data_IF_077781144041
#
_entry.id   IF_077781144041
#
_cell.length_a   1.000
_cell.length_b   1.000
_cell.length_c   1.000
_cell.angle_alpha   90.00
_cell.angle_beta   90.00
_cell.angle_gamma   90.00
#
_symmetry.space_group_name_H-M   'P 1'
#
loop_
_entity.id
_entity.type
_entity.pdbx_description
1 polymer ?
#
# COMPACT_ATOMS: atom_id res chain seq x y z
N UNK A 1 6.13 15.28 22.22
CA UNK A 1 5.21 15.17 20.84
C UNK A 1 4.12 14.91 20.92
N UNK A 2 3.01 15.37 20.98
CA UNK A 2 1.57 15.13 20.92
C UNK A 2 1.25 14.04 19.69
N UNK A 3 0.12 12.95 20.41
CA UNK A 3 0.25 12.08 19.41
C UNK A 3 -0.97 12.49 17.94
N UNK A 4 -0.79 13.48 18.03
CA UNK A 4 -2.23 13.86 16.96
C UNK A 4 -1.58 15.09 15.88
N UNK A 5 -0.45 15.21 16.01
CA UNK A 5 0.37 15.61 14.36
C UNK A 5 0.01 15.06 13.29
N UNK A 6 -1.12 14.75 13.14
CA UNK A 6 -1.40 13.96 11.80
C UNK A 6 -0.37 15.02 10.80
N UNK A 7 0.61 14.08 10.21
CA UNK A 7 1.75 14.50 9.40
C UNK A 7 0.77 14.82 8.24
N UNK A 8 0.63 16.05 7.72
CA UNK A 8 -0.01 16.59 5.78
C UNK A 8 0.93 15.59 5.42
N UNK A 9 0.75 14.49 4.90
CA UNK A 9 1.47 13.81 4.20
C UNK A 9 1.16 14.29 2.18
N UNK A 10 0.77 15.74 2.81
CA UNK A 10 1.02 16.64 1.65
C UNK A 10 2.20 17.07 0.95
N UNK A 11 2.75 16.13 -0.75
CA UNK A 11 3.82 16.78 -1.37
C UNK A 11 3.68 17.51 -2.38
N UNK A 12 4.01 18.78 -2.51
CA UNK A 12 4.58 19.76 -3.15
C UNK A 12 5.73 19.63 -4.48
N UNK A 13 5.37 19.65 -5.75
CA UNK A 13 6.55 19.95 -6.58
C UNK A 13 6.57 20.95 -7.55
N UNK A 14 7.11 21.72 -7.55
CA UNK A 14 7.21 23.08 -8.22
C UNK A 14 7.49 23.48 -9.84
N UNK A 15 7.26 22.37 -9.98
CA UNK A 15 7.14 22.08 -11.58
C UNK A 15 6.74 20.56 -12.20
N UNK A 16 5.63 20.58 -12.61
CA UNK A 16 5.39 18.83 -13.09
C UNK A 16 6.83 18.35 -13.73
N UNK A 17 7.19 17.43 -13.19
CA UNK A 17 8.09 16.03 -13.27
C UNK A 17 7.65 14.83 -13.69
N UNK A 18 7.81 14.44 -15.20
CA UNK A 18 7.60 13.28 -16.01
C UNK A 18 7.06 11.93 -14.45
N UNK A 19 8.23 12.20 -13.99
CA UNK A 19 8.20 11.28 -12.79
C UNK A 19 7.84 11.75 -10.98
N UNK A 20 7.09 12.70 -11.07
CA UNK A 20 5.88 12.67 -10.21
C UNK A 20 4.51 12.57 -10.53
N UNK A 21 4.73 12.54 -12.00
CA UNK A 21 3.17 12.04 -12.88
C UNK A 21 3.29 10.42 -12.49
N UNK A 22 3.99 9.70 -12.79
CA UNK A 22 4.21 8.46 -13.03
C UNK A 22 4.25 7.93 -11.37
N UNK A 23 4.60 8.30 -10.15
CA UNK A 23 4.61 8.15 -8.92
C UNK A 23 3.21 7.95 -8.57
N UNK A 24 2.40 9.39 -8.85
CA UNK A 24 0.97 9.51 -9.04
C UNK A 24 -0.08 8.36 -9.43
N UNK A 25 0.39 8.39 -10.40
CA UNK A 25 -0.32 7.40 -11.16
C UNK A 25 -0.03 5.77 -10.55
N UNK A 26 1.08 5.05 -9.94
CA UNK A 26 1.42 4.18 -9.06
C UNK A 26 0.53 4.22 -8.08
N UNK A 27 0.73 5.12 -7.55
CA UNK A 27 0.09 5.18 -6.00
C UNK A 27 -1.46 5.39 -5.90
N UNK A 28 -2.50 5.88 -7.10
CA UNK A 28 -3.84 5.79 -7.31
C UNK A 28 -4.39 4.53 -8.05
N UNK A 29 -3.41 3.54 -8.37
CA UNK A 29 -4.01 2.41 -9.02
C UNK A 29 -4.51 1.27 -8.41
N UNK A 30 -4.34 1.70 -6.86
CA UNK A 30 -4.65 0.40 -5.68
C UNK A 30 -4.20 -0.70 -6.08
N UNK A 31 -3.33 -1.01 -6.60
CA UNK A 31 -2.91 -2.45 -6.94
C UNK A 31 -1.84 -2.88 -5.83
N UNK A 32 -1.51 -1.87 -4.75
CA UNK A 32 -0.23 -2.35 -3.96
C UNK A 32 -0.49 -2.34 -2.54
N UNK A 33 -1.12 -3.13 -1.83
CA UNK A 33 -1.95 -2.72 -0.45
C UNK A 33 -0.83 -2.26 0.35
N UNK A 34 0.42 -2.68 0.04
CA UNK A 34 1.98 -2.30 1.06
C UNK A 34 2.28 -0.82 0.80
N UNK A 35 1.35 0.05 -0.21
CA UNK A 35 1.78 1.45 -0.57
C UNK A 35 0.36 2.38 -0.14
N UNK A 36 1.47 3.24 0.59
CA UNK A 36 0.66 4.59 0.98
C UNK A 36 -0.44 5.25 -0.35
N UNK A 37 -1.70 4.96 -1.02
CA UNK A 37 -2.68 5.62 -1.43
C UNK A 37 -2.81 7.26 -1.61
N UNK A 38 -3.23 7.40 -2.55
CA UNK A 38 -3.67 9.32 -2.90
C UNK A 38 -4.52 9.45 -2.87
N UNK A 39 -4.72 10.30 -1.68
CA UNK A 39 -6.34 10.88 -1.98
C UNK A 39 -6.91 11.73 -2.51
N UNK A 40 -6.37 12.72 -2.66
CA UNK A 40 -6.53 13.96 -3.84
C UNK A 40 -5.09 14.56 -4.20
N UNK A 41 -5.19 14.92 -5.39
CA UNK A 41 -4.65 15.61 -6.19
C UNK A 41 -5.05 16.99 -6.56
N UNK A 42 -4.69 18.06 -6.45
CA UNK A 42 -4.66 19.25 -7.02
C UNK A 42 -3.70 20.35 -6.92
N UNK A 43 -3.98 21.45 -7.34
CA UNK A 43 -2.70 22.60 -7.25
C UNK A 43 -3.39 23.72 -6.12
N UNK A 44 -1.44 24.18 -6.07
CA UNK A 44 -2.11 25.28 -4.95
C UNK A 44 -1.93 26.59 -5.67
N UNK A 45 -1.78 28.14 -4.62
CA UNK A 45 -1.89 29.09 -5.42
C UNK A 45 -1.00 29.87 -6.36
N UNK A 46 0.25 29.24 -6.79
CA UNK A 46 1.34 29.33 -7.36
C UNK A 46 1.23 28.60 -8.71
N UNK A 47 -0.01 27.18 -8.96
CA UNK A 47 -0.21 26.62 -9.85
C UNK A 47 1.07 25.63 -9.31
N UNK A 48 1.52 25.57 -8.51
CA UNK A 48 1.69 23.67 -8.53
C UNK A 48 1.33 22.77 -8.05
N UNK A 49 1.54 21.52 -8.65
CA UNK A 49 1.17 20.74 -8.43
C UNK A 49 1.22 19.65 -6.90
N UNK A 50 0.28 19.63 -6.39
CA UNK A 50 0.22 18.98 -4.98
C UNK A 50 -0.35 17.55 -4.82
N UNK A 51 -0.33 16.67 -4.07
CA UNK A 51 -0.72 15.16 -3.61
C UNK A 51 -0.92 15.03 -2.22
N UNK A 52 -1.94 15.18 -1.59
CA UNK A 52 -2.30 14.83 -0.89
C UNK A 52 -2.64 12.98 -0.74
N UNK A 53 -1.72 12.44 0.33
CA UNK A 53 -1.59 10.93 0.54
C UNK A 53 -2.82 10.68 1.46
N UNK A 54 -3.35 9.14 1.12
CA UNK A 54 -4.37 9.05 2.25
C UNK A 54 -3.26 8.91 3.74
N UNK A 55 -3.94 9.40 4.63
CA UNK A 55 -2.55 9.19 6.26
C UNK A 55 -3.17 7.51 6.32
N UNK A 56 -1.97 6.95 6.44
CA UNK A 56 -2.19 5.20 7.05
C UNK A 56 -2.20 5.22 8.27
N UNK A 57 -3.42 4.32 9.34
CA UNK A 57 -3.39 4.15 10.11
C UNK A 57 -2.09 2.99 10.42
N UNK A 58 -1.35 3.33 11.20
CA UNK A 58 -0.06 2.93 11.98
C UNK A 58 1.17 3.29 12.66
N UNK A 59 1.74 2.26 13.11
CA UNK A 59 2.98 2.94 13.56
C UNK A 59 4.56 2.85 12.78
N UNK A 60 4.94 4.08 13.14
CA UNK A 60 6.67 3.37 12.32
C UNK A 60 6.91 2.25 12.73
N UNK A 61 7.39 1.66 11.72
CA UNK A 61 8.42 0.35 11.98
C UNK A 61 9.55 0.48 13.30
N UNK A 62 9.99 0.72 13.59
CA UNK A 62 10.99 1.24 14.51
C UNK A 62 10.17 0.95 16.52
N UNK A 63 8.95 2.12 16.31
CA UNK A 63 8.29 2.20 16.90
C UNK A 63 7.14 0.87 17.28
N UNK A 64 6.90 0.40 15.97
CA UNK A 64 6.27 -1.19 16.30
C UNK A 64 6.78 -2.27 16.80
N UNK A 65 8.27 -2.23 15.94
CA UNK A 65 9.12 -3.28 17.19
C UNK A 65 9.18 -3.50 18.17
N UNK A 66 9.27 -2.23 19.21
CA UNK A 66 9.50 -2.06 20.00
C UNK A 66 8.56 -2.26 20.83
N UNK A 67 7.40 -2.39 20.25
CA UNK A 67 5.70 -3.22 21.22
C UNK A 67 5.38 -4.62 20.55
N UNK A 68 6.26 -4.98 19.25
CA UNK A 68 6.43 -6.19 19.10
C UNK A 68 7.32 -7.00 20.15
N UNK A 69 8.45 -6.44 20.09
CA UNK A 69 10.08 -7.01 21.06
C UNK A 69 10.27 -7.86 19.78
N UNK A 70 10.65 -9.24 20.36
CA UNK A 70 11.58 -10.13 19.64
C UNK A 70 10.27 -10.67 18.69
N UNK A 71 10.28 -10.52 17.45
CA UNK A 71 9.36 -11.57 16.09
C UNK A 71 9.90 -13.04 16.77
N UNK A 72 9.11 -13.67 16.29
CA UNK A 72 9.51 -15.28 15.77
C UNK A 72 9.97 -14.79 13.89
N UNK A 73 10.79 -15.89 13.64
CA UNK A 73 11.12 -16.41 12.51
C UNK A 73 9.69 -16.13 11.60
N UNK A 74 8.81 -16.79 11.69
CA UNK A 74 7.91 -16.30 10.76
C UNK A 74 6.71 -15.53 10.81
N UNK A 75 6.79 -14.45 11.79
CA UNK A 75 6.30 -13.01 12.30
C UNK A 75 7.19 -12.19 10.90
N UNK A 76 8.92 -12.71 11.50
CA UNK A 76 9.57 -11.70 10.74
C UNK A 76 9.12 -11.84 8.85
N UNK A 77 9.40 -13.19 8.47
CA UNK A 77 9.14 -13.40 7.36
C UNK A 77 7.58 -12.85 6.59
N UNK A 78 6.96 -12.30 7.78
CA UNK A 78 5.35 -11.72 7.47
C UNK A 78 5.39 -10.43 7.28
N UNK A 79 6.24 -9.88 7.88
CA UNK A 79 6.72 -8.41 8.12
C UNK A 79 7.43 -8.38 6.36
N UNK A 80 8.73 -8.64 6.67
CA UNK A 80 9.62 -8.42 5.46
C UNK A 80 9.22 -8.91 4.15
N UNK A 81 8.47 -10.14 3.41
CA UNK A 81 8.01 -10.42 2.35
C UNK A 81 7.44 -9.40 1.75
N UNK A 82 6.20 -8.55 2.09
CA UNK A 82 5.74 -7.88 1.65
C UNK A 82 7.01 -6.21 1.04
N UNK A 83 7.56 -6.19 1.64
CA UNK A 83 8.83 -5.06 1.70
C UNK A 83 9.73 -5.47 0.53
N UNK A 84 9.68 -6.41 0.40
CA UNK A 84 10.71 -7.51 -0.43
C UNK A 84 10.01 -7.65 -2.05
N UNK A 85 8.47 -7.53 -2.13
CA UNK A 85 7.61 -7.84 -3.21
C UNK A 85 7.66 -6.11 -4.00
N UNK A 86 7.50 -5.00 -2.95
CA UNK A 86 7.68 -4.24 -3.89
C UNK A 86 8.93 -3.15 -4.14
N UNK A 87 10.06 -3.68 -3.47
CA UNK A 87 11.34 -3.65 -3.76
C UNK A 87 11.85 -4.51 -5.12
N UNK A 88 11.45 -5.20 -5.30
CA UNK A 88 11.07 -6.36 -6.51
C UNK A 88 10.62 -5.31 -7.84
N UNK A 89 9.33 -4.80 -7.58
CA UNK A 89 8.46 -4.47 -8.51
C UNK A 89 9.74 -3.54 -8.88
N UNK A 90 10.18 -2.75 -7.82
CA UNK A 90 10.93 -1.59 -8.32
C UNK A 90 11.90 -1.63 -8.98
N UNK A 91 12.92 -3.15 -8.34
CA UNK A 91 14.10 -3.32 -9.28
C UNK A 91 13.56 -3.20 -10.52
N UNK A 92 12.78 -4.05 -11.18
CA UNK A 92 12.05 -4.38 -12.33
C UNK A 92 11.50 -3.29 -13.38
N UNK A 93 11.51 -1.97 -12.56
CA UNK A 93 10.76 -0.83 -13.01
C UNK A 93 9.76 -1.12 -13.10
N UNK A 94 8.76 -1.90 -12.80
CA UNK A 94 6.78 -1.91 -12.57
C UNK A 94 6.56 -1.29 -11.70
N UNK A 95 7.44 -0.15 -10.82
CA UNK A 95 7.18 0.43 -10.22
C UNK A 95 7.49 1.56 -9.70
N UNK A 96 7.53 3.22 -9.72
CA UNK A 96 8.63 4.10 -9.14
C UNK A 96 8.39 4.30 -8.10
N UNK A 97 9.45 3.74 -7.14
CA UNK A 97 9.87 4.25 -5.81
C UNK A 97 10.38 6.02 -5.32
N UNK A 98 9.86 6.21 -4.61
CA UNK A 98 10.16 7.68 -4.14
C UNK A 98 11.33 7.71 -3.24
N UNK A 99 11.64 8.44 -1.93
CA UNK A 99 12.41 8.39 -0.87
C UNK A 99 11.98 8.60 0.15
N UNK A 100 12.50 7.20 0.82
CA UNK A 100 11.73 7.41 2.52
C UNK A 100 13.04 6.71 3.27
N UNK A 101 12.53 6.79 5.05
CA UNK A 101 13.38 6.40 5.81
C UNK A 101 12.50 5.52 6.50
N UNK A 102 13.22 4.69 7.44
CA UNK A 102 12.67 3.68 8.09
C UNK A 102 11.56 4.36 8.88
N UNK A 103 11.40 5.14 9.08
CA UNK A 103 9.78 5.74 9.67
C UNK A 103 8.93 6.14 9.16
N UNK A 104 8.98 6.11 7.83
CA UNK A 104 8.12 6.13 6.44
C UNK A 104 7.71 4.86 6.09
N UNK A 105 8.10 3.82 6.65
CA UNK A 105 7.40 2.24 6.97
C UNK A 105 6.95 2.07 8.11
N UNK A 106 5.50 1.65 7.91
CA UNK A 106 4.54 1.83 8.94
C UNK A 106 4.01 0.31 9.18
N UNK A 107 3.53 0.19 10.52
CA UNK A 107 2.54 -1.17 10.42
C UNK A 107 1.49 -0.67 11.22
N UNK A 108 0.50 -1.46 10.25
CA UNK A 108 -1.10 -1.26 10.69
C UNK A 108 -1.52 -1.95 11.86
N UNK A 109 -3.08 -1.92 12.20
CA UNK A 109 -3.34 -2.55 13.11
C UNK A 109 -3.42 -3.60 12.70
N UNK A 110 -3.98 -4.34 11.82
CA UNK A 110 -3.95 -5.77 11.23
C UNK A 110 -2.32 -6.14 11.01
N UNK A 111 -1.47 -5.67 11.25
CA UNK A 111 0.04 -6.12 10.74
C UNK A 111 0.28 -5.95 9.57
N UNK A 112 -0.31 -5.55 8.53
CA UNK A 112 0.29 -5.10 7.29
C UNK A 112 1.26 -3.87 7.35
N UNK A 113 2.28 -4.32 6.46
CA UNK A 113 3.45 -2.88 6.38
C UNK A 113 3.20 -2.63 4.92
N UNK A 114 3.46 -1.22 5.52
CA UNK A 114 2.73 0.19 4.47
C UNK A 114 3.94 1.05 3.66
N UNK A 115 4.85 1.55 2.73
CA UNK A 115 5.10 2.50 2.43
C UNK A 115 4.84 3.69 1.91
N UNK A 116 4.97 4.65 3.11
CA UNK A 116 4.84 6.14 2.70
C UNK A 116 6.22 6.82 2.40
N UNK A 117 6.83 6.63 0.94
CA UNK A 117 7.45 7.19 0.26
C UNK A 117 6.98 8.59 0.12
N UNK A 118 8.21 9.35 -0.10
CA UNK A 118 8.11 10.74 -0.92
C UNK A 118 8.58 10.63 -2.38
N UNK A 119 7.70 11.32 -3.00
CA UNK A 119 7.60 11.28 -4.57
C UNK A 119 8.62 11.78 -5.12
N UNK A 120 9.34 11.53 -6.18
CA UNK A 120 10.45 12.72 -6.94
C UNK A 120 9.86 13.76 -7.06
N UNK A 121 11.18 14.55 -6.58
CA UNK A 121 11.06 16.27 -6.62
C UNK A 121 10.24 16.87 -5.81
N UNK A 122 9.69 16.13 -4.80
CA UNK A 122 9.07 16.77 -3.60
C UNK A 122 9.83 17.71 -2.90
N UNK A 123 9.53 18.95 -2.59
CA UNK A 123 10.05 20.06 -1.53
C UNK A 123 9.63 19.44 -0.03
N UNK A 124 10.55 18.71 0.66
CA UNK A 124 11.03 18.57 2.16
C UNK A 124 12.18 18.23 2.78
N UNK A 125 11.80 17.89 4.44
CA UNK A 125 12.91 17.52 4.36
C UNK A 125 13.76 16.09 4.10
N UNK A 126 15.21 16.47 3.50
CA UNK A 126 15.85 15.41 3.43
C UNK A 126 16.41 14.78 5.27
N UNK A 127 16.18 14.80 5.51
CA UNK A 127 16.42 14.16 7.36
C UNK A 127 17.23 13.26 6.93
N UNK A 128 18.30 13.10 7.59
CA UNK A 128 19.25 12.09 7.91
C UNK A 128 18.44 10.29 8.18
N UNK A 129 19.00 9.82 7.15
CA UNK A 129 18.53 8.23 6.75
C UNK A 129 17.25 8.23 5.80
N UNK A 130 17.01 9.42 4.89
CA UNK A 130 16.40 9.44 4.06
C UNK A 130 16.97 8.81 2.34
N UNK A 131 16.81 7.82 2.52
CA UNK A 131 17.52 7.45 1.37
C UNK A 131 16.63 7.17 0.11
N UNK A 132 16.81 6.12 -0.97
CA UNK A 132 15.99 5.86 -2.05
C UNK A 132 15.22 4.53 -1.37
N UNK A 133 13.56 4.30 -2.36
CA UNK A 133 12.59 3.80 -1.87
C UNK A 133 13.07 1.84 -1.38
N UNK A 134 13.69 1.62 -2.70
CA UNK A 134 14.28 0.49 -2.19
C UNK A 134 14.94 0.30 -1.50
N UNK A 135 16.40 1.08 -1.18
CA UNK A 135 16.78 1.06 -0.16
C UNK A 135 16.72 1.04 1.32
N UNK A 136 15.46 2.01 1.17
CA UNK A 136 14.82 2.04 2.56
C UNK A 136 13.82 0.20 2.87
N UNK A 137 13.18 0.01 2.00
CA UNK A 137 12.49 -1.53 2.13
C UNK A 137 13.45 -2.35 2.55
N UNK A 138 14.98 -2.84 2.01
CA UNK A 138 15.90 -3.32 2.78
C UNK A 138 16.33 -3.43 3.97
N UNK A 139 16.51 -1.63 4.45
CA UNK A 139 16.63 -1.37 5.64
C UNK A 139 15.71 -1.47 6.21
N UNK A 140 14.55 -2.05 6.00
CA UNK A 140 13.23 -2.04 6.91
C UNK A 140 13.42 -3.99 7.19
N UNK A 141 13.68 -4.29 6.26
CA UNK A 141 13.88 -5.76 6.51
C UNK A 141 14.76 -6.12 6.86
N UNK A 142 16.19 -5.69 7.05
CA UNK A 142 17.14 -5.73 8.24
C UNK A 142 16.70 -5.43 9.75
N UNK A 143 16.19 -4.41 9.67
CA UNK A 143 15.75 -3.66 11.07
C UNK A 143 14.77 -4.53 11.72
N UNK A 144 13.77 -5.11 10.94
CA UNK A 144 12.98 -6.53 11.16
C UNK A 144 13.65 -7.67 12.17
N UNK A 145 14.66 -8.11 11.11
CA UNK A 145 15.58 -9.53 10.93
C UNK A 145 16.48 -8.69 12.24
N UNK A 146 16.73 -7.77 12.31
CA UNK A 146 17.70 -7.35 13.45
C UNK A 146 17.06 -7.48 15.05
N UNK A 147 16.03 -7.65 15.26
CA UNK A 147 15.42 -8.24 16.67
C UNK A 147 15.04 -9.60 16.68
N UNK A 148 14.96 -10.61 15.54
CA UNK A 148 15.03 -11.79 15.62
C UNK A 148 16.17 -12.29 16.74
N UNK A 149 15.69 -13.64 17.23
CA UNK A 149 17.20 -13.84 18.50
C UNK A 149 18.06 -14.73 17.39
N UNK A 150 19.44 -13.53 17.73
CA UNK A 150 20.58 -14.02 17.33
C UNK A 150 20.48 -15.59 16.71
N UNK A 151 20.79 -16.36 18.14
CA UNK A 151 20.92 -18.15 17.63
C UNK A 151 19.62 -18.37 16.79
N UNK A 152 19.05 -17.98 16.12
CA UNK A 152 18.35 -18.45 14.91
C UNK A 152 19.02 -19.12 13.86
N UNK A 153 19.12 -19.81 13.12
CA UNK A 153 19.84 -20.26 12.28
C UNK A 153 19.45 -19.90 11.04
N UNK A 154 20.15 -18.96 10.46
CA UNK A 154 20.08 -18.27 9.32
C UNK A 154 20.47 -16.37 9.14
N UNK A 155 20.03 -15.87 10.26
CA UNK A 155 20.33 -15.01 10.74
C UNK A 155 21.60 -14.10 10.06
N UNK A 156 22.99 -14.97 10.28
CA UNK A 156 23.91 -14.28 9.59
C UNK A 156 23.75 -14.08 8.22
N UNK A 157 22.96 -15.34 7.59
CA UNK A 157 22.83 -15.08 5.68
C UNK A 157 21.97 -14.55 5.41
N UNK A 158 20.75 -13.89 6.11
CA UNK A 158 19.99 -12.95 5.97
C UNK A 158 20.58 -11.27 6.10
N UNK A 159 21.50 -11.64 7.34
CA UNK A 159 22.66 -10.30 6.82
C UNK A 159 23.48 -10.10 6.09
N UNK A 160 24.07 -10.98 5.49
CA UNK A 160 24.82 -11.03 4.35
C UNK A 160 23.85 -10.83 3.43
N UNK A 161 22.72 -10.92 3.09
CA UNK A 161 21.69 -11.11 2.01
C UNK A 161 21.25 -9.64 1.68
N UNK A 162 20.88 -9.13 2.88
CA UNK A 162 20.44 -7.39 2.65
C UNK A 162 21.71 -6.61 2.98
N UNK A 163 23.00 -6.76 3.19
CA UNK A 163 24.13 -6.18 2.86
C UNK A 163 24.57 -6.25 1.23
N UNK A 164 24.27 -7.46 0.67
CA UNK A 164 24.13 -7.61 -0.84
C UNK A 164 23.24 -6.80 -2.40
N UNK A 165 22.41 -7.10 -1.19
CA UNK A 165 20.98 -6.68 -1.97
C UNK A 165 21.19 -4.59 -2.20
N UNK A 166 21.58 -3.77 -0.46
CA UNK A 166 21.61 -2.87 -0.82
C UNK A 166 22.71 -2.61 -1.72
N UNK A 167 23.78 -2.99 -1.76
CA UNK A 167 24.73 -2.73 -2.70
C UNK A 167 24.39 -2.87 -4.36
N UNK A 168 24.17 -4.21 -4.83
CA UNK A 168 23.80 -4.72 -6.03
C UNK A 168 22.23 -5.12 -6.75
N UNK A 169 21.66 -4.98 -5.67
CA UNK A 169 20.11 -4.50 -6.50
C UNK A 169 19.96 -6.24 -7.33
N UNK A 170 18.82 -6.24 -8.02
CA UNK A 170 19.03 -6.99 -9.08
C UNK A 170 18.74 -8.70 -9.00
N UNK A 171 20.07 -9.46 -8.73
CA UNK A 171 19.92 -10.84 -8.39
C UNK A 171 19.90 -10.87 -6.91
N UNK A 172 20.38 -10.11 -6.47
CA UNK A 172 21.08 -10.13 -5.05
C UNK A 172 20.02 -9.79 -3.97
N UNK A 173 18.88 -8.89 -4.74
CA UNK A 173 17.37 -8.93 -4.01
C UNK A 173 16.40 -10.00 -4.10
N UNK A 174 16.61 -10.60 -5.44
CA UNK A 174 15.82 -11.90 -5.46
C UNK A 174 16.21 -12.76 -5.00
N UNK A 175 17.45 -12.96 -4.74
CA UNK A 175 18.15 -14.03 -3.15
C UNK A 175 17.95 -13.98 -2.33
N UNK A 176 17.56 -12.47 -1.58
CA UNK A 176 17.29 -12.22 -0.37
C UNK A 176 15.73 -12.42 -0.22
N UNK A 177 14.87 -12.59 -1.47
CA UNK A 177 13.54 -12.66 -1.10
C UNK A 177 13.39 -14.38 -1.37
N UNK A 178 14.16 -14.90 -1.91
CA UNK A 178 13.94 -16.71 -1.81
C UNK A 178 14.62 -17.18 -0.18
N UNK A 179 15.64 -16.35 -0.15
CA UNK A 179 15.69 -16.72 1.35
C UNK A 179 14.75 -16.65 2.21
N UNK A 180 14.27 -15.51 2.93
CA UNK A 180 13.73 -15.07 3.48
C UNK A 180 12.40 -15.87 3.25
N UNK A 181 11.67 -16.10 2.29
CA UNK A 181 10.77 -17.39 1.93
C UNK A 181 10.69 -18.79 2.35
N UNK A 182 12.23 -19.13 2.35
CA UNK A 182 12.94 -20.22 2.79
C UNK A 182 12.94 -20.79 4.25
N UNK A 183 13.18 -19.42 5.02
CA UNK A 183 13.23 -19.57 6.06
C UNK A 183 12.37 -20.28 7.31
N UNK A 184 11.21 -19.83 7.00
CA UNK A 184 10.05 -20.06 7.56
C UNK A 184 8.19 -19.73 7.25
N UNK A 185 7.85 -20.45 7.28
CA UNK A 185 6.37 -20.18 6.98
C UNK A 185 5.91 -18.62 7.63
N UNK A 186 5.10 -17.77 6.73
CA UNK A 186 4.18 -16.85 7.14
C UNK A 186 3.45 -16.72 8.57
N UNK A 187 3.41 -15.89 9.68
CA UNK A 187 2.83 -16.21 11.01
C UNK A 187 2.15 -15.09 11.29
N UNK A 188 0.77 -14.76 11.53
CA UNK A 188 0.40 -13.76 11.59
C UNK A 188 0.99 -13.19 12.45
N UNK A 189 0.83 -11.37 12.55
CA UNK A 189 1.05 -10.77 13.74
C UNK A 189 0.48 -10.81 14.52
N UNK A 190 0.71 -11.38 15.80
CA UNK A 190 -0.51 -10.49 16.87
C UNK A 190 0.02 -10.01 17.64
N UNK A 191 -0.36 -9.01 17.54
CA UNK A 191 0.17 -7.44 17.58
C UNK A 191 -0.86 -6.76 18.63
N UNK A 192 -0.75 -5.58 20.14
CA UNK A 192 -2.04 -4.87 20.14
C UNK A 192 -1.95 -3.62 19.51
N UNK A 193 -2.33 -2.97 18.97
CA UNK A 193 -2.45 -1.71 18.31
C UNK A 193 -2.53 -0.48 19.61
N UNK A 194 -1.66 0.58 19.33
CA UNK A 194 -2.28 1.56 20.29
C UNK A 194 -4.03 1.90 20.37
N UNK A 195 -4.67 2.09 21.20
CA UNK A 195 -5.54 2.72 21.58
C UNK A 195 -6.24 3.38 20.73
N UNK A 196 -7.20 3.64 19.78
CA UNK A 196 -7.36 4.69 19.38
C UNK A 196 -7.91 5.64 20.15
N UNK A 197 -7.55 6.88 20.44
CA UNK A 197 -7.70 8.23 21.34
C UNK A 197 -9.40 8.47 21.06
N UNK A 198 -9.85 8.07 20.11
CA UNK A 198 -11.26 8.23 19.75
C UNK A 198 -11.58 7.15 18.83
N UNK A 199 -12.60 6.16 19.78
CA UNK A 199 -13.93 5.82 19.81
C UNK A 199 -14.93 6.39 18.98
N UNK A 200 -14.80 6.18 17.34
CA UNK A 200 -16.02 6.71 16.69
C UNK A 200 -16.79 5.97 17.36
N UNK A 201 -18.04 6.12 18.25
CA UNK A 201 -19.16 5.43 18.01
C UNK A 201 -19.99 5.05 16.90
N UNK A 202 -19.44 4.56 16.12
CA UNK A 202 -20.24 4.02 14.80
C UNK A 202 -21.76 3.96 15.30
N UNK A 203 -22.65 4.66 15.13
CA UNK A 203 -24.36 4.83 15.75
C UNK A 203 -24.61 3.54 15.12
N UNK A 204 -24.77 2.87 15.51
CA UNK A 204 -25.54 1.55 15.52
C UNK A 204 -26.49 1.45 15.93
N UNK A 205 -27.51 2.50 14.88
CA UNK A 205 -28.90 2.81 15.42
C UNK A 205 -29.70 4.14 15.87
N UNK A 206 -28.88 5.36 14.95
CA UNK A 206 -29.54 6.29 14.40
C UNK A 206 -30.45 5.88 13.34
N UNK A 207 -31.68 5.20 13.18
CA UNK A 207 -32.03 4.95 11.68
C UNK A 207 -32.92 6.47 11.68
N UNK A 208 -32.02 6.64 10.21
CA UNK A 208 -32.40 8.31 10.06
C UNK A 208 -33.86 8.15 10.09
N UNK A 209 -34.88 9.13 9.99
CA UNK A 209 -36.37 9.97 10.42
C UNK A 209 -36.60 9.28 8.86
N UNK A 210 -38.07 8.58 8.95
CA UNK A 210 -38.13 8.17 7.81
C UNK A 210 -38.47 8.82 6.81
N UNK A 211 -38.04 9.37 5.94
CA UNK A 211 -38.35 10.59 5.14
C UNK A 211 -38.88 9.76 4.20
N UNK A 212 -40.15 10.24 3.88
CA UNK A 212 -41.45 10.11 2.71
C UNK A 212 -40.91 9.51 1.57
N UNK A 213 -40.85 8.43 1.76
CA UNK A 213 -40.29 7.64 -0.10
C UNK A 213 -40.65 8.27 -0.94
N UNK A 214 -39.63 8.94 -1.36
CA UNK A 214 -39.96 9.32 -3.22
C UNK A 214 -39.53 8.54 -4.01
N UNK A 215 -39.79 8.21 -4.85
CA UNK A 215 -39.66 7.40 -5.77
C UNK A 215 -38.68 7.46 -6.53
N UNK A 216 -37.77 8.71 -6.27
CA UNK A 216 -36.02 8.47 -6.47
C UNK A 216 -35.29 7.92 -5.55
N UNK A 217 -35.65 7.70 -4.55
CA UNK A 217 -35.10 7.40 -3.00
C UNK A 217 -35.13 5.76 -3.49
N UNK A 218 -36.15 5.21 -3.66
CA UNK A 218 -36.26 3.59 -3.91
C UNK A 218 -35.37 3.57 -4.88
N UNK A 219 -35.94 3.95 -6.44
CA UNK A 219 -34.42 4.13 -7.47
C UNK A 219 -33.47 3.79 -7.38
N UNK A 220 -32.52 4.72 -6.40
CA UNK A 220 -31.31 4.54 -5.92
C UNK A 220 -30.63 3.83 -4.88
N UNK A 221 -31.85 3.60 -3.69
CA UNK A 221 -31.50 2.50 -3.37
C UNK A 221 -31.33 1.13 -3.74
N UNK A 222 -32.39 1.02 -5.12
CA UNK A 222 -32.13 -0.78 -5.91
C UNK A 222 -30.84 -0.30 -6.53
N UNK A 223 -30.54 0.71 -7.20
CA UNK A 223 -29.47 0.66 -8.08
C UNK A 223 -27.87 0.17 -7.22
N UNK A 224 -28.02 1.14 -5.71
CA UNK A 224 -27.13 0.48 -5.06
C UNK A 224 -26.60 -0.76 -4.65
N UNK A 225 -27.82 -1.37 -4.47
CA UNK A 225 -28.37 -2.43 -4.03
C UNK A 225 -27.66 -3.64 -5.38
N UNK A 226 -28.12 -3.09 -6.35
CA UNK A 226 -27.73 -3.58 -7.78
C UNK A 226 -26.03 -3.72 -7.71
N UNK A 227 -25.69 -2.52 -7.24
CA UNK A 227 -24.16 -2.18 -7.53
C UNK A 227 -23.47 -3.25 -6.24
N UNK A 228 -23.69 -3.38 -5.58
CA UNK A 228 -23.24 -4.06 -3.93
C UNK A 228 -23.13 -5.52 -4.10
N UNK A 229 -24.74 -6.14 -4.86
CA UNK A 229 -24.52 -7.34 -4.98
C UNK A 229 -24.94 -8.23 -6.02
N UNK A 230 -24.43 -7.48 -7.03
CA UNK A 230 -24.97 -8.24 -8.62
C UNK A 230 -25.71 -8.07 -8.77
N UNK A 231 -26.26 -8.66 -10.55
CA UNK A 231 -27.22 -8.97 -10.86
C UNK A 231 -27.62 -9.93 -11.35
N UNK A 232 -28.96 -10.67 -10.43
CA UNK A 232 -29.18 -12.18 -11.05
C UNK A 232 -29.60 -12.69 -12.19
N UNK A 233 -28.43 -13.56 -12.86
CA UNK A 233 -28.67 -14.23 -13.71
C UNK A 233 -29.23 -15.74 -13.39
N UNK A 234 -30.41 -16.08 -13.36
CA UNK A 234 -30.83 -16.99 -12.98
C UNK A 234 -30.54 -17.79 -11.87
N UNK A 235 -29.46 -18.66 -11.30
CA UNK A 235 -29.35 -19.12 -9.67
C UNK A 235 -28.22 -18.64 -9.20
N UNK A 236 -27.21 -17.58 -9.94
CA UNK A 236 -26.19 -17.37 -10.24
C UNK A 236 -26.14 -15.40 -10.05
N UNK A 237 -25.40 -14.77 -9.19
CA UNK A 237 -25.12 -13.80 -8.69
C UNK A 237 -23.54 -13.32 -9.69
N UNK A 238 -23.67 -11.83 -10.62
CA UNK A 238 -23.15 -12.27 -11.60
C UNK A 238 -22.55 -10.37 -10.98
N UNK A 239 -21.16 -10.45 -11.06
CA UNK A 239 -20.28 -9.00 -10.27
C UNK A 239 -20.33 -8.09 -11.67
N UNK A 240 -20.48 -6.76 -10.64
CA UNK A 240 -20.57 -6.07 -11.88
C UNK A 240 -19.60 -5.82 -13.07
N UNK A 241 -18.46 -5.79 -12.54
CA UNK A 241 -17.12 -5.89 -12.88
C UNK A 241 -16.97 -7.15 -14.28
N UNK A 242 -17.61 -8.64 -13.77
CA UNK A 242 -17.92 -9.27 -14.87
C UNK A 242 -18.54 -8.69 -16.21
N UNK A 243 -19.66 -8.48 -15.88
CA UNK A 243 -20.63 -7.29 -17.21
C UNK A 243 -20.23 -6.60 -17.84
N UNK A 244 -18.98 -5.64 -17.03
CA UNK A 244 -18.70 -4.60 -18.05
C UNK A 244 -17.50 -5.43 -18.78
N UNK A 245 -16.87 -6.11 -17.92
CA UNK A 245 -15.29 -6.94 -19.10
C UNK A 245 -16.01 -7.94 -20.12
N UNK A 246 -17.41 -8.52 -19.94
CA UNK A 246 -17.84 -9.18 -20.96
C UNK A 246 -18.33 -8.22 -21.88
N UNK A 247 -18.99 -7.21 -21.46
CA UNK A 247 -19.36 -6.32 -22.92
C UNK A 247 -18.65 -5.66 -23.95
N UNK A 248 -17.57 -5.33 -22.29
CA UNK A 248 -16.10 -4.63 -23.48
C UNK A 248 -15.30 -5.93 -24.42
N UNK A 249 -15.23 -6.69 -24.23
CA UNK A 249 -15.17 -8.35 -24.73
C UNK A 249 -15.98 -8.41 -26.02
N UNK A 250 -17.41 -8.76 -25.95
CA UNK A 250 -18.14 -8.74 -26.78
C UNK A 250 -18.27 -8.07 -28.16
N UNK A 251 -18.34 -6.15 -27.93
CA UNK A 251 -17.85 -5.17 -28.61
C UNK A 251 -16.68 -5.02 -29.07
N UNK A 252 -15.87 -5.16 -28.63
CA UNK A 252 -14.01 -5.42 -29.52
C UNK A 252 -14.22 -6.72 -30.33
N UNK A 253 -14.91 -8.01 -30.48
CA UNK A 253 -14.80 -9.10 -30.81
C UNK A 253 -15.97 -8.52 -32.20
N UNK A 254 -17.04 -7.59 -31.86
CA UNK A 254 -18.20 -7.43 -33.02
C UNK A 254 -17.64 -6.28 -33.88
N UNK A 255 -16.84 -5.51 -33.40
CA UNK A 255 -15.67 -4.25 -34.31
C UNK A 255 -14.73 -5.16 -34.50
N UNK A 256 -13.63 -5.67 -34.24
CA UNK A 256 -12.65 -6.40 -34.49
C UNK A 256 -13.73 -7.59 -35.76
N UNK A 257 -14.45 -8.04 -35.96
CA UNK A 257 -15.15 -8.78 -36.83
C UNK A 257 -15.55 -7.85 -38.31
N UNK A 258 -16.08 -6.80 -37.54
CA UNK A 258 -16.14 -5.77 -38.86
C UNK A 258 -14.98 -5.22 -39.65
N UNK A 259 -14.41 -5.21 -39.00
CA UNK A 259 -13.03 -4.60 -39.62
C UNK A 259 -11.76 -5.82 -40.28
N UNK A 260 -11.93 -7.17 -40.14
CA UNK A 260 -11.87 -8.38 -40.47
C UNK A 260 -12.02 -8.49 -41.88
N UNK A 261 -13.13 -8.54 -42.18
CA UNK A 261 -13.70 -8.79 -43.54
C UNK A 261 -13.78 -7.67 -44.75
N UNK A 262 -13.18 -6.36 -44.64
CA UNK A 262 -12.81 -5.54 -45.53
C UNK A 262 -11.34 -5.52 -46.00
#
# INVERSE_FOLDING_TARGET
MEPWEQIDLCWRVPEPADAFAEWLADRSTMTHDHLVGVAEVGRDETGALVARASAPAGLALPAALDRIGAPTVGVAVTLTLPLLEIALLADAGALLLGRAGLDDVLVDDAGAVVLVDRPPGATGDTGPGVVTGAEALVLAVRAVWDRVDPREPGRDAIDQACAAARRDGGASLLALDRLVRATAPPRPVRWDPPPMTFTFALDAGAAPPAAPESVAGRLLAAVRALLRTGLPVGSHRIGLRGLITAGVVVTGVVVAGLWGVG
#
